data_IF_389605188738
#
_entry.id   IF_389605188738
#
_cell.length_a   1.000
_cell.length_b   1.000
_cell.length_c   1.000
_cell.angle_alpha   90.00
_cell.angle_beta   90.00
_cell.angle_gamma   90.00
#
_symmetry.space_group_name_H-M   'P 1'
#
loop_
_entity.id
_entity.type
_entity.pdbx_description
1 polymer ?
#
# COMPACT_ATOMS: atom_id res chain seq x y z
N UNK A 1 -3.20 -19.61 -19.25
CA UNK A 1 -1.99 -20.07 -20.24
C UNK A 1 -2.53 -21.84 -21.05
N UNK A 2 -2.37 -21.69 -22.19
CA UNK A 2 -2.79 -22.76 -22.89
C UNK A 2 -2.03 -24.50 -22.30
N UNK A 3 -2.42 -25.55 -22.54
CA UNK A 3 -1.74 -26.37 -22.23
C UNK A 3 -0.48 -26.65 -22.93
N UNK A 4 -0.20 -26.28 -23.93
CA UNK A 4 0.85 -26.71 -25.09
C UNK A 4 1.96 -25.37 -24.64
N UNK A 5 2.15 -24.85 -23.33
CA UNK A 5 3.31 -24.11 -23.46
C UNK A 5 3.89 -24.76 -21.91
N UNK A 6 3.04 -25.52 -20.95
CA UNK A 6 3.76 -25.91 -20.05
C UNK A 6 4.74 -26.94 -19.74
N UNK A 7 5.41 -27.11 -19.15
CA UNK A 7 6.83 -27.86 -18.95
C UNK A 7 6.40 -29.16 -18.04
N UNK A 8 5.50 -28.97 -17.06
CA UNK A 8 4.58 -29.74 -15.96
C UNK A 8 4.67 -30.95 -16.58
N UNK A 9 4.67 -31.90 -16.48
CA UNK A 9 4.47 -33.34 -16.37
C UNK A 9 3.85 -34.04 -15.43
N UNK A 10 2.73 -34.44 -15.07
CA UNK A 10 2.08 -35.63 -13.89
C UNK A 10 2.63 -36.55 -13.85
N UNK A 11 3.42 -37.27 -12.58
CA UNK A 11 4.29 -38.16 -12.81
C UNK A 11 3.27 -39.50 -11.62
N UNK A 12 2.34 -38.53 -11.31
CA UNK A 12 1.61 -39.78 -10.16
C UNK A 12 0.10 -40.19 -10.96
N UNK A 13 -0.53 -41.20 -10.84
CA UNK A 13 -1.79 -41.24 -10.81
C UNK A 13 -3.13 -40.39 -10.22
N UNK A 14 -2.69 -40.14 -8.81
CA UNK A 14 -3.13 -38.84 -8.39
C UNK A 14 -3.12 -37.47 -9.00
N UNK A 15 -2.10 -37.02 -9.77
CA UNK A 15 -1.63 -36.10 -10.19
C UNK A 15 -2.14 -35.60 -11.74
N UNK A 16 -2.25 -37.58 -12.33
CA UNK A 16 -2.63 -37.43 -13.85
C UNK A 16 -4.36 -37.06 -13.85
N UNK A 17 -4.72 -37.51 -12.70
CA UNK A 17 -6.29 -37.58 -12.53
C UNK A 17 -6.94 -36.26 -12.22
N UNK A 18 -5.83 -35.50 -10.94
CA UNK A 18 -6.31 -33.68 -10.68
C UNK A 18 -6.26 -32.94 -11.74
N UNK A 19 -5.13 -33.26 -12.61
CA UNK A 19 -4.58 -32.29 -13.36
C UNK A 19 -5.03 -32.14 -14.86
N UNK A 20 -6.15 -33.46 -15.42
CA UNK A 20 -7.20 -33.93 -15.75
C UNK A 20 -8.08 -33.22 -15.63
N UNK A 21 -8.41 -32.77 -14.46
CA UNK A 21 -9.70 -32.38 -14.04
C UNK A 21 -9.88 -30.74 -13.77
N UNK A 22 -8.56 -30.45 -12.92
CA UNK A 22 -8.70 -29.00 -12.79
C UNK A 22 -7.14 -29.09 -12.14
N UNK A 23 -6.15 -29.07 -13.29
CA UNK A 23 -5.30 -28.24 -13.70
C UNK A 23 -4.05 -27.40 -12.80
N UNK A 24 -4.37 -27.78 -11.49
CA UNK A 24 -3.76 -26.86 -10.31
C UNK A 24 -2.77 -27.05 -9.94
N UNK A 25 -1.99 -28.50 -10.23
CA UNK A 25 -0.50 -28.89 -10.07
C UNK A 25 0.10 -27.77 -11.55
N UNK A 26 -0.45 -28.00 -12.38
CA UNK A 26 0.45 -27.18 -13.61
C UNK A 26 0.31 -25.78 -13.32
N UNK A 27 -0.78 -25.23 -12.98
CA UNK A 27 -1.07 -23.96 -12.69
C UNK A 27 0.10 -23.33 -11.92
N UNK A 28 0.34 -23.83 -10.40
CA UNK A 28 1.04 -24.01 -9.78
C UNK A 28 2.42 -23.93 -9.77
N UNK A 29 2.70 -25.16 -10.88
CA UNK A 29 4.28 -25.37 -11.80
C UNK A 29 4.32 -23.78 -12.17
N UNK A 30 3.37 -23.53 -13.52
CA UNK A 30 3.79 -22.64 -14.27
C UNK A 30 3.64 -21.31 -14.01
N UNK A 31 3.29 -21.04 -12.68
CA UNK A 31 3.20 -19.39 -12.07
C UNK A 31 4.03 -19.56 -11.00
N UNK A 32 4.65 -20.57 -10.38
CA UNK A 32 5.63 -20.21 -9.14
C UNK A 32 6.91 -20.84 -9.13
N UNK A 33 7.03 -21.66 -10.38
CA UNK A 33 7.93 -22.28 -10.19
C UNK A 33 8.74 -22.68 -11.60
N UNK A 34 8.24 -22.56 -12.71
CA UNK A 34 9.01 -22.21 -13.96
C UNK A 34 8.69 -20.89 -14.30
N UNK A 35 8.01 -20.24 -14.08
CA UNK A 35 7.84 -18.70 -14.12
C UNK A 35 9.32 -17.86 -14.90
N UNK A 36 9.13 -17.00 -15.90
CA UNK A 36 10.34 -16.14 -16.43
C UNK A 36 10.23 -15.18 -15.46
N UNK A 37 11.36 -14.87 -14.53
CA UNK A 37 11.28 -13.64 -14.35
C UNK A 37 12.94 -13.13 -14.43
N UNK A 38 13.07 -11.49 -14.73
CA UNK A 38 14.22 -10.72 -14.97
C UNK A 38 15.30 -10.93 -14.08
N UNK A 39 16.64 -11.79 -14.03
CA UNK A 39 17.67 -12.31 -13.44
C UNK A 39 18.44 -11.19 -12.64
N UNK A 40 18.22 -9.86 -13.01
CA UNK A 40 18.70 -8.67 -12.39
C UNK A 40 17.57 -7.87 -11.41
N UNK A 41 17.04 -8.94 -10.69
CA UNK A 41 16.13 -8.97 -10.07
C UNK A 41 16.99 -7.77 -8.84
N UNK A 42 16.22 -6.52 -8.25
CA UNK A 42 17.14 -6.53 -6.30
C UNK A 42 16.01 -6.91 -5.19
N UNK A 43 15.94 -6.80 -4.14
CA UNK A 43 15.16 -6.95 -3.07
C UNK A 43 14.35 -5.73 -3.14
N UNK A 44 14.23 -5.25 -4.16
CA UNK A 44 12.94 -3.73 -4.06
C UNK A 44 12.28 -4.44 -4.72
N UNK A 45 12.37 -5.49 -5.48
CA UNK A 45 11.32 -6.24 -5.80
C UNK A 45 10.31 -7.25 -4.98
N UNK A 46 10.87 -7.38 -3.59
CA UNK A 46 10.15 -8.49 -2.74
C UNK A 46 8.94 -8.14 -1.91
N UNK A 47 8.62 -6.74 -1.90
CA UNK A 47 7.69 -6.17 -1.26
C UNK A 47 6.38 -6.44 -1.40
N UNK A 48 6.21 -7.28 -2.94
CA UNK A 48 4.69 -8.19 -3.02
C UNK A 48 4.79 -9.19 -2.21
N UNK A 49 5.77 -10.14 -2.46
CA UNK A 49 5.96 -11.17 -1.47
C UNK A 49 5.38 -10.64 0.29
N UNK A 50 6.44 -9.77 0.75
CA UNK A 50 5.74 -9.10 1.98
C UNK A 50 4.33 -9.20 1.83
N UNK A 51 3.80 -8.52 0.85
CA UNK A 51 2.35 -7.92 1.32
C UNK A 51 0.98 -8.78 1.23
N UNK A 52 1.91 -10.59 0.38
CA UNK A 52 0.99 -11.55 0.42
C UNK A 52 1.02 -12.43 2.05
N UNK A 53 2.09 -12.10 2.32
CA UNK A 53 2.30 -12.67 3.87
C UNK A 53 1.29 -11.76 4.79
N UNK A 54 1.23 -10.42 4.53
CA UNK A 54 0.67 -9.57 5.53
C UNK A 54 -0.78 -9.75 5.28
N UNK A 55 -1.34 -9.74 4.59
CA UNK A 55 -2.63 -10.09 3.63
C UNK A 55 -3.20 -11.60 4.71
N UNK A 56 -2.46 -12.58 4.60
CA UNK A 56 -2.19 -13.83 5.11
C UNK A 56 -2.69 -13.59 6.30
N UNK A 57 -1.54 -12.97 7.06
CA UNK A 57 -1.61 -12.71 8.39
C UNK A 57 -2.90 -11.70 9.37
N UNK A 58 -3.61 -10.68 8.64
CA UNK A 58 -4.88 -10.20 8.88
C UNK A 58 -5.41 -10.65 8.51
N UNK A 59 -5.91 -11.65 7.84
CA UNK A 59 -7.04 -12.42 7.49
C UNK A 59 -7.03 -13.50 8.68
N UNK A 60 -6.21 -14.28 8.63
CA UNK A 60 -6.37 -15.32 9.81
C UNK A 60 -6.17 -14.71 11.22
N UNK A 61 -5.51 -13.87 11.82
CA UNK A 61 -5.85 -13.17 13.16
C UNK A 61 -6.79 -12.46 12.84
N UNK A 62 -7.79 -11.62 12.01
CA UNK A 62 -9.17 -11.09 11.85
C UNK A 62 -9.96 -11.78 12.52
N UNK A 63 -9.64 -13.29 11.42
CA UNK A 63 -11.17 -14.46 11.64
C UNK A 63 -10.82 -14.66 13.16
N UNK A 64 -10.21 -14.88 14.26
CA UNK A 64 -9.94 -15.53 14.80
C UNK A 64 -10.51 -13.95 16.20
N UNK A 65 -10.05 -12.90 15.40
CA UNK A 65 -10.46 -11.54 16.62
C UNK A 65 -12.10 -11.67 16.86
N UNK A 66 -12.37 -11.94 15.56
CA UNK A 66 -14.04 -11.88 15.07
C UNK A 66 -14.81 -12.79 16.00
N UNK A 67 -13.63 -13.47 16.10
CA UNK A 67 -15.08 -14.76 16.66
C UNK A 67 -15.01 -14.58 18.54
N UNK A 68 -14.24 -13.69 18.96
CA UNK A 68 -14.70 -12.92 20.52
C UNK A 68 -14.78 -11.75 20.29
N UNK A 69 -14.87 -10.94 19.55
CA UNK A 69 -14.98 -9.27 19.30
C UNK A 69 -17.16 -9.24 19.27
N UNK A 70 -17.27 -7.88 19.97
CA UNK A 70 -18.87 -7.60 19.94
C UNK A 70 -19.17 -6.58 19.24
N UNK A 71 -19.66 -6.77 18.25
CA UNK A 71 -19.88 -5.37 17.14
C UNK A 71 -21.42 -4.39 17.70
N UNK A 72 -21.19 -3.92 19.32
CA UNK A 72 -22.53 -2.88 20.08
C UNK A 72 -21.23 -2.53 20.63
N UNK A 73 -21.75 -1.34 20.78
CA UNK A 73 -21.20 0.35 21.09
C UNK A 73 -21.01 0.04 22.74
N UNK A 74 -22.06 -1.04 23.79
CA UNK A 74 -21.98 -1.02 24.80
C UNK A 74 -21.12 -2.20 24.98
N UNK A 75 -20.57 -3.04 24.57
CA UNK A 75 -19.69 -4.10 24.59
C UNK A 75 -18.52 -4.12 24.09
N UNK A 76 -18.27 -3.51 22.68
CA UNK A 76 -17.48 -3.68 21.81
C UNK A 76 -15.93 -3.11 22.74
N UNK A 77 -15.32 -2.08 23.42
CA UNK A 77 -14.57 -1.95 24.12
C UNK A 77 -13.65 -2.89 25.16
N UNK A 78 -14.76 -3.41 25.65
CA UNK A 78 -14.40 -4.20 26.89
C UNK A 78 -14.35 -5.88 26.26
N UNK A 79 -15.49 -5.71 25.08
CA UNK A 79 -14.71 -7.48 24.21
C UNK A 79 -13.21 -7.19 23.82
N UNK A 80 -12.68 -6.19 23.55
CA UNK A 80 -11.20 -5.99 23.27
C UNK A 80 -10.15 -6.51 24.13
N UNK A 81 -11.26 -5.75 25.39
CA UNK A 81 -10.28 -5.96 26.95
C UNK A 81 -9.87 -7.58 26.93
N UNK A 82 -11.37 -7.96 26.90
CA UNK A 82 -11.64 -9.29 27.47
C UNK A 82 -10.38 -10.11 26.49
N UNK A 83 -10.35 -10.06 25.19
CA UNK A 83 -9.41 -10.51 24.09
C UNK A 83 -8.21 -10.35 24.71
N UNK A 84 -7.90 -9.45 25.37
CA UNK A 84 -6.62 -9.27 26.17
C UNK A 84 -5.96 -10.06 27.16
N UNK A 85 -6.63 -10.10 27.91
CA UNK A 85 -6.92 -10.54 29.10
C UNK A 85 -7.15 -12.21 29.28
N UNK A 86 -8.12 -11.91 28.92
CA UNK A 86 -8.58 -13.69 29.33
C UNK A 86 -8.74 -14.85 28.16
N UNK A 87 -8.75 -14.51 26.78
CA UNK A 87 -8.46 -15.10 25.81
C UNK A 87 -6.87 -15.77 25.92
N UNK A 88 -6.85 -16.99 25.95
CA UNK A 88 -5.46 -17.63 25.46
C UNK A 88 -4.80 -16.91 24.42
N UNK A 89 -3.25 -16.69 24.52
CA UNK A 89 -2.65 -16.15 23.76
C UNK A 89 -3.58 -14.72 22.58
N UNK A 90 -4.52 -14.17 23.31
CA UNK A 90 -5.79 -12.93 22.71
C UNK A 90 -4.68 -11.77 22.93
N UNK A 91 -4.02 -11.44 23.19
CA UNK A 91 -3.24 -10.55 23.29
C UNK A 91 -2.16 -10.52 22.38
N UNK A 92 -1.46 -11.63 21.88
CA UNK A 92 -0.66 -11.92 20.63
C UNK A 92 -1.70 -11.70 19.32
N UNK A 93 -2.70 -12.49 19.57
CA UNK A 93 -3.53 -12.28 17.66
C UNK A 93 -3.34 -10.59 18.03
N UNK A 94 -3.77 -10.11 18.99
CA UNK A 94 -4.70 -8.52 18.97
C UNK A 94 -3.38 -7.58 18.82
N UNK A 95 -2.41 -7.90 18.95
CA UNK A 95 -0.77 -7.21 18.70
C UNK A 95 -0.65 -7.77 17.33
N UNK A 96 -0.76 -9.19 16.80
CA UNK A 96 0.11 -9.39 15.48
C UNK A 96 -1.46 -8.49 14.53
N UNK A 97 -2.76 -8.33 14.52
CA UNK A 97 -3.46 -7.90 13.86
C UNK A 97 -3.37 -6.22 13.82
N UNK A 98 -3.29 -5.39 14.89
CA UNK A 98 -2.55 -4.45 14.95
C UNK A 98 -1.74 -3.59 14.65
N UNK A 99 -0.64 -4.29 14.96
CA UNK A 99 0.23 -3.79 14.43
C UNK A 99 0.91 -3.83 12.89
N UNK A 100 0.28 -5.35 12.61
CA UNK A 100 0.13 -5.94 11.29
C UNK A 100 -0.50 -5.01 9.96
N UNK A 101 -1.43 -4.24 10.76
CA UNK A 101 -1.92 -3.18 9.46
C UNK A 101 -0.79 -1.74 9.41
N UNK A 102 -0.29 -1.77 10.57
CA UNK A 102 1.34 -0.82 9.91
C UNK A 102 2.10 -1.15 9.43
N UNK A 103 2.86 -2.91 9.71
CA UNK A 103 3.22 -3.03 8.54
C UNK A 103 3.56 -3.97 7.19
N UNK A 104 1.34 -3.80 7.01
CA UNK A 104 1.08 -3.95 5.80
C UNK A 104 1.22 -2.33 4.98
N UNK A 105 1.05 -1.25 5.48
CA UNK A 105 0.89 0.19 5.02
C UNK A 105 2.86 0.61 5.01
N UNK A 106 3.28 0.33 5.68
CA UNK A 106 5.01 -0.12 5.54
C UNK A 106 5.56 -0.79 3.67
N UNK A 107 4.70 -1.79 3.88
CA UNK A 107 5.43 -2.59 2.40
C UNK A 107 4.39 -1.96 1.26
N UNK A 108 3.47 -1.68 1.74
CA UNK A 108 2.67 -1.27 0.48
C UNK A 108 3.04 0.20 -0.34
N UNK A 109 3.31 1.18 0.86
CA UNK A 109 4.47 2.36 0.84
C UNK A 109 5.63 2.26 0.00
N UNK A 110 6.59 1.29 0.24
CA UNK A 110 7.74 0.82 -0.16
C UNK A 110 7.82 0.26 -1.62
N UNK A 111 6.25 -0.49 -1.81
CA UNK A 111 6.00 -1.11 -3.04
C UNK A 111 5.85 -0.03 -4.29
N UNK A 112 4.77 0.96 -3.87
CA UNK A 112 3.87 1.92 -4.72
C UNK A 112 5.57 2.95 -4.97
N UNK A 113 6.53 3.08 -3.97
CA UNK A 113 7.51 3.90 -4.18
C UNK A 113 8.84 3.63 -5.07
N UNK A 114 8.65 1.65 -4.90
CA UNK A 114 9.60 0.79 -6.00
C UNK A 114 8.99 1.09 -7.46
N UNK A 115 7.37 1.03 -7.55
CA UNK A 115 6.70 0.88 -8.83
C UNK A 115 7.01 2.55 -9.58
N UNK A 116 7.16 3.47 -8.60
CA UNK A 116 7.48 4.84 -9.35
C UNK A 116 8.72 5.26 -9.80
N UNK A 117 9.84 5.09 -8.80
CA UNK A 117 11.17 4.59 -8.92
C UNK A 117 11.59 4.06 -10.64
N UNK A 118 11.36 2.67 -10.79
CA UNK A 118 11.37 1.73 -11.75
C UNK A 118 10.72 1.65 -13.13
N UNK A 119 9.20 2.77 -12.77
CA UNK A 119 8.61 3.24 -14.08
C UNK A 119 7.23 2.01 -14.30
N UNK A 120 6.91 0.94 -13.16
CA UNK A 120 6.10 -0.06 -13.03
C UNK A 120 5.09 0.07 -13.82
N UNK A 121 4.44 1.24 -13.81
CA UNK A 121 2.86 1.98 -14.69
C UNK A 121 3.00 1.82 -15.89
N UNK A 122 4.30 1.98 -16.37
CA UNK A 122 4.70 2.09 -18.13
C UNK A 122 3.90 0.83 -18.45
N UNK A 123 3.12 1.55 -20.08
CA UNK A 123 2.67 0.20 -20.74
C UNK A 123 4.10 -0.86 -21.20
N UNK A 124 3.54 -1.94 -21.04
CA UNK A 124 1.86 -2.81 -21.27
C UNK A 124 1.63 -2.90 -19.97
N UNK A 125 1.96 -2.13 -18.34
CA UNK A 125 1.15 -2.75 -17.36
C UNK A 125 0.37 -1.58 -16.40
N UNK A 126 -0.24 -0.73 -17.40
CA UNK A 126 -1.16 0.34 -16.98
C UNK A 126 -2.66 -0.68 -16.29
N UNK A 127 -3.03 -1.47 -16.65
CA UNK A 127 -4.13 -2.35 -15.66
C UNK A 127 -3.35 -2.79 -14.35
N UNK A 128 -2.22 -3.12 -14.64
CA UNK A 128 -1.57 -3.89 -12.78
C UNK A 128 -1.23 -3.06 -12.16
N UNK A 129 -1.09 -1.32 -12.73
CA UNK A 129 -0.58 -0.42 -11.69
C UNK A 129 -2.18 0.17 -11.29
N UNK A 130 -3.46 0.15 -12.07
CA UNK A 130 -4.69 0.31 -11.50
C UNK A 130 -5.25 -0.16 -10.36
N UNK A 131 -5.24 -2.14 -10.60
CA UNK A 131 -5.47 -3.04 -9.68
C UNK A 131 -4.84 -2.55 -8.38
N UNK A 132 -3.29 -2.33 -8.49
CA UNK A 132 -2.48 -1.81 -7.30
C UNK A 132 -3.40 -0.72 -6.62
N UNK A 133 -3.59 0.83 -7.34
CA UNK A 133 -3.82 1.68 -6.60
C UNK A 133 -5.83 1.18 -6.33
N UNK A 134 -6.52 0.26 -6.95
CA UNK A 134 -7.91 -0.22 -6.44
C UNK A 134 -7.66 -1.10 -4.86
N UNK A 135 -6.44 -1.92 -5.00
CA UNK A 135 -6.20 -2.71 -3.61
C UNK A 135 -5.72 -1.64 -2.73
N UNK A 136 -5.28 -0.40 -2.59
CA UNK A 136 -4.58 0.58 -2.25
C UNK A 136 -6.17 1.00 -1.61
N UNK A 137 -6.87 1.53 -1.91
CA UNK A 137 -8.00 2.26 -1.64
C UNK A 137 -8.72 1.06 -0.60
N UNK A 138 -8.83 -0.19 -1.41
CA UNK A 138 -9.76 -0.85 -0.23
C UNK A 138 -9.13 -1.04 0.81
N UNK A 139 -7.64 -1.25 1.09
CA UNK A 139 -6.80 -1.20 2.41
C UNK A 139 -6.81 -0.29 3.16
N UNK A 140 -6.75 1.44 2.57
CA UNK A 140 -6.90 2.57 3.62
C UNK A 140 -8.73 2.44 4.16
N UNK A 141 -9.69 1.74 3.25
CA UNK A 141 -11.34 2.11 3.81
C UNK A 141 -10.84 0.65 5.08
N UNK A 142 -10.70 -0.67 4.48
CA UNK A 142 -10.33 -1.55 5.64
C UNK A 142 -9.61 -1.11 6.91
N UNK A 143 -8.45 -0.46 7.01
CA UNK A 143 -7.76 0.12 7.73
C UNK A 143 -8.39 1.20 8.86
N UNK A 144 -9.13 2.21 7.95
CA UNK A 144 -9.93 2.77 8.95
C UNK A 144 -11.04 2.41 9.56
N UNK A 145 -11.90 0.87 8.85
CA UNK A 145 -13.13 0.72 9.70
C UNK A 145 -12.63 -0.11 10.68
N UNK A 146 -11.31 -1.08 10.27
CA UNK A 146 -11.16 -1.28 11.07
C UNK A 146 -10.26 -0.86 12.86
N UNK A 147 -9.93 0.35 12.09
CA UNK A 147 -9.71 1.10 13.86
C UNK A 147 -10.83 1.86 14.57
N UNK A 148 -11.95 1.61 13.93
CA UNK A 148 -12.80 2.72 14.75
C UNK A 148 -13.28 1.24 15.69
N UNK A 149 -13.20 -0.09 15.55
CA UNK A 149 -13.69 -1.30 16.34
C UNK A 149 -13.64 -1.63 17.57
N UNK A 150 -12.23 -1.29 17.81
CA UNK A 150 -12.00 -0.89 19.62
C UNK A 150 -12.94 -0.48 20.55
N UNK A 151 -13.62 0.77 19.61
CA UNK A 151 -14.78 1.69 20.33
C UNK A 151 -13.90 2.70 21.70
N UNK A 152 -12.53 2.85 21.16
CA UNK A 152 -11.89 3.78 22.04
C UNK A 152 -12.01 5.22 21.80
N UNK A 153 -11.53 6.19 22.73
CA UNK A 153 -11.69 7.70 21.99
C UNK A 153 -11.03 8.47 20.69
N UNK A 154 -9.77 7.85 20.37
CA UNK A 154 -9.69 8.22 18.71
C UNK A 154 -10.57 6.86 17.52
N UNK A 155 -11.03 5.75 18.14
CA UNK A 155 -11.97 5.19 17.35
C UNK A 155 -13.43 6.37 17.22
N UNK A 156 -13.78 6.43 18.01
CA UNK A 156 -15.42 7.54 18.13
C UNK A 156 -14.68 8.85 17.35
N UNK A 157 -13.82 9.18 17.81
CA UNK A 157 -13.52 10.92 17.18
C UNK A 157 -13.02 10.74 16.01
N UNK A 158 -12.28 9.67 15.81
CA UNK A 158 -11.59 9.63 14.34
C UNK A 158 -12.94 9.20 13.26
N UNK A 159 -13.51 8.74 13.34
CA UNK A 159 -15.36 8.09 12.87
C UNK A 159 -16.01 9.57 12.20
N UNK A 160 -16.25 10.03 13.52
CA UNK A 160 -16.73 11.42 13.48
C UNK A 160 -15.93 12.14 12.52
N UNK A 161 -14.71 12.56 12.92
CA UNK A 161 -14.29 13.34 12.01
C UNK A 161 -14.02 13.05 10.25
N UNK A 162 -13.82 11.64 10.22
CA UNK A 162 -13.80 11.19 8.76
C UNK A 162 -15.09 10.98 7.93
N UNK A 163 -16.07 10.65 8.61
CA UNK A 163 -17.58 10.80 8.07
C UNK A 163 -17.69 11.85 7.88
N UNK A 164 -17.42 12.94 8.78
CA UNK A 164 -17.37 14.61 8.62
C UNK A 164 -17.09 15.15 7.28
N UNK A 165 -16.26 14.27 6.66
CA UNK A 165 -15.83 15.01 5.32
C UNK A 165 -16.53 15.14 4.33
N UNK A 166 -17.54 14.02 4.04
CA UNK A 166 -18.72 13.97 3.32
C UNK A 166 -19.66 14.86 3.73
N UNK A 167 -20.02 15.63 4.30
CA UNK A 167 -20.78 16.93 4.42
C UNK A 167 -20.39 18.58 3.86
N UNK A 168 -19.14 18.08 2.97
CA UNK A 168 -18.37 18.72 2.33
C UNK A 168 -19.15 19.43 0.90
N UNK A 169 -19.70 18.03 0.50
CA UNK A 169 -20.22 18.20 -0.86
C UNK A 169 -21.53 18.81 -0.64
N UNK A 170 -21.97 19.73 -1.76
CA UNK A 170 -22.74 19.97 -1.65
C UNK A 170 -23.96 19.15 -2.19
N UNK A 171 -25.24 19.34 -1.98
CA UNK A 171 -26.73 19.12 -1.92
C UNK A 171 -26.31 17.31 -1.57
N UNK A 172 -25.16 16.49 -1.69
CA UNK A 172 -25.77 14.71 -1.55
C UNK A 172 -24.82 14.53 -0.30
N UNK A 173 -24.32 15.69 0.53
CA UNK A 173 -23.03 15.32 1.76
C UNK A 173 -23.63 14.90 2.75
N UNK A 174 -24.68 14.91 3.36
CA UNK A 174 -25.53 14.71 4.37
C UNK A 174 -25.94 13.35 4.15
N UNK A 175 -26.82 13.33 3.43
CA UNK A 175 -27.23 11.96 3.04
C UNK A 175 -26.05 11.07 2.68
N UNK A 176 -24.81 11.46 2.33
CA UNK A 176 -23.86 9.97 2.33
C UNK A 176 -23.40 9.88 3.38
N UNK A 177 -23.22 11.20 4.87
CA UNK A 177 -22.50 11.08 6.17
C UNK A 177 -23.65 10.12 6.70
N UNK A 178 -25.39 10.52 6.53
CA UNK A 178 -26.05 9.76 6.79
C UNK A 178 -26.34 8.47 6.39
N UNK A 179 -26.39 8.19 5.37
CA UNK A 179 -25.91 6.55 5.07
C UNK A 179 -24.89 5.95 5.71
N UNK A 180 -23.57 6.69 5.82
CA UNK A 180 -22.20 6.10 5.87
C UNK A 180 -22.63 5.30 7.81
N UNK A 181 -22.95 6.69 8.14
CA UNK A 181 -23.41 6.56 9.60
C UNK A 181 -24.59 5.34 10.12
N UNK A 182 -25.21 5.18 9.28
CA UNK A 182 -26.94 4.90 9.50
C UNK A 182 -27.82 5.36 10.76
N UNK A 183 -27.08 6.62 10.78
CA UNK A 183 -27.99 7.30 11.56
C UNK A 183 -27.51 9.24 11.63
N UNK A 184 -27.67 9.87 12.54
CA UNK A 184 -27.37 11.29 12.42
C UNK A 184 -25.75 11.53 13.33
N UNK A 185 -25.46 10.72 14.20
CA UNK A 185 -24.41 10.51 14.80
C UNK A 185 -23.83 9.39 14.95
N UNK A 186 -22.38 9.45 14.96
CA UNK A 186 -21.88 7.88 15.19
C UNK A 186 -21.91 7.22 16.51
N UNK A 187 -22.93 5.86 16.10
CA UNK A 187 -23.19 5.04 16.69
C UNK A 187 -23.29 3.66 16.44
N UNK A 188 -24.02 3.44 17.15
CA UNK A 188 -24.07 1.67 17.49
C UNK A 188 -24.39 1.24 15.77
N UNK A 189 -25.46 1.71 15.03
CA UNK A 189 -25.31 1.42 13.49
C UNK A 189 -23.99 1.70 12.90
N UNK A 190 -23.05 2.94 13.07
CA UNK A 190 -21.82 3.36 12.57
C UNK A 190 -21.27 1.82 13.17
N UNK A 191 -20.78 0.99 13.90
CA UNK A 191 -20.19 0.38 14.16
C UNK A 191 -20.36 -1.08 13.56
N UNK A 192 -21.31 -1.70 13.47
CA UNK A 192 -22.48 -3.07 13.14
C UNK A 192 -21.61 -2.76 11.17
N UNK A 193 -21.68 -1.10 10.66
CA UNK A 193 -21.61 -1.22 9.20
C UNK A 193 -20.10 -1.60 9.37
N UNK A 194 -19.66 -0.89 9.96
CA UNK A 194 -17.80 -0.89 9.70
C UNK A 194 -17.14 -2.40 10.28
N UNK A 195 -17.83 -3.10 11.14
CA UNK A 195 -17.21 -4.31 11.27
C UNK A 195 -17.73 -5.15 10.60
N UNK A 196 -19.21 -5.38 9.75
CA UNK A 196 -19.10 -6.02 8.07
C UNK A 196 -18.57 -5.78 7.11
N UNK A 197 -18.04 -4.59 6.85
CA UNK A 197 -17.46 -4.23 5.74
C UNK A 197 -16.08 -4.21 6.02
N UNK A 198 -15.46 -4.19 7.49
CA UNK A 198 -13.78 -4.30 7.54
C UNK A 198 -14.07 -6.14 7.39
N UNK A 199 -14.59 -7.00 7.96
CA UNK A 199 -14.48 -7.92 7.88
C UNK A 199 -14.81 -8.39 6.09
N UNK A 200 -15.54 -7.59 5.31
CA UNK A 200 -15.73 -8.23 3.90
C UNK A 200 -14.81 -7.35 3.19
N UNK A 201 -14.09 -6.29 3.29
CA UNK A 201 -13.51 -5.84 2.33
C UNK A 201 -11.73 -6.50 2.53
N UNK A 202 -11.39 -7.48 3.47
CA UNK A 202 -9.94 -8.20 2.89
C UNK A 202 -9.91 -9.23 2.19
N UNK A 203 -11.42 -10.28 1.79
CA UNK A 203 -11.68 -10.60 0.89
C UNK A 203 -12.08 -10.29 -0.25
N UNK A 204 -12.52 -8.75 -0.87
CA UNK A 204 -12.28 -8.41 -1.99
C UNK A 204 -10.73 -7.94 -2.27
N UNK A 205 -10.17 -7.40 -1.41
CA UNK A 205 -8.63 -7.50 -1.30
C UNK A 205 -7.82 -8.59 -1.71
N UNK A 206 -8.65 -10.03 -1.91
CA UNK A 206 -7.83 -10.95 -1.64
C UNK A 206 -8.31 -10.85 -3.34
N UNK A 207 -9.52 -10.89 -3.37
CA UNK A 207 -10.01 -11.04 -4.92
C UNK A 207 -9.08 -10.26 -5.90
N UNK A 208 -8.84 -8.99 -5.63
CA UNK A 208 -8.37 -7.99 -6.69
C UNK A 208 -7.04 -8.36 -6.86
N UNK A 209 -6.20 -8.88 -5.55
CA UNK A 209 -4.61 -9.22 -5.95
C UNK A 209 -4.28 -10.38 -6.89
N UNK A 210 -5.49 -11.39 -6.91
CA UNK A 210 -5.76 -12.21 -7.88
C UNK A 210 -5.45 -12.03 -8.93
N UNK A 211 -6.18 -10.69 -9.39
CA UNK A 211 -6.37 -10.13 -10.71
C UNK A 211 -5.24 -9.40 -11.28
N UNK A 212 -4.44 -8.86 -9.72
CA UNK A 212 -3.41 -7.98 -10.02
C UNK A 212 -2.14 -8.76 -10.52
N UNK A 213 -2.10 -10.13 -9.93
CA UNK A 213 -0.91 -10.94 -10.06
C UNK A 213 -1.02 -11.65 -11.42
N UNK A 214 -2.06 -12.20 -11.29
CA UNK A 214 -2.59 -12.49 -12.82
C UNK A 214 -2.65 -11.65 -14.20
N UNK A 215 -2.80 -10.23 -14.06
CA UNK A 215 -1.74 -9.28 -14.99
C UNK A 215 -0.65 -8.37 -15.22
N UNK A 216 0.10 -9.07 -13.76
CA UNK A 216 1.46 -9.45 -13.74
C UNK A 216 2.21 -10.80 -14.52
N UNK A 217 1.26 -11.59 -14.59
CA UNK A 217 1.53 -12.79 -15.55
C UNK A 217 1.62 -12.21 -16.61
N UNK A 218 1.00 -11.46 -17.37
CA UNK A 218 0.48 -11.68 -18.82
C UNK A 218 1.35 -10.62 -19.01
N UNK A 219 1.82 -9.41 -18.30
CA UNK A 219 2.40 -8.28 -19.03
C UNK A 219 4.10 -8.50 -18.71
N UNK A 220 4.13 -9.79 -17.86
CA UNK A 220 5.64 -10.09 -17.21
C UNK A 220 5.80 -8.70 -16.03
N UNK A 221 7.05 -8.79 -15.69
CA UNK A 221 7.00 -8.21 -14.25
C UNK A 221 8.66 -7.35 -15.10
N UNK A 222 8.54 -5.91 -14.46
CA UNK A 222 9.65 -5.02 -14.35
C UNK A 222 10.94 -5.51 -13.83
N UNK A 223 11.99 -4.47 -14.33
CA UNK A 223 13.13 -4.96 -13.24
C UNK A 223 13.93 -4.03 -13.51
N UNK A 224 15.05 -3.39 -12.22
CA UNK A 224 15.55 -2.05 -12.09
C UNK A 224 16.42 -1.28 -13.47
N UNK A 225 16.51 -2.01 -14.43
CA UNK A 225 16.76 -1.54 -15.94
C UNK A 225 15.65 -0.87 -16.29
N UNK A 226 14.83 -1.17 -16.43
CA UNK A 226 13.36 -1.21 -17.08
C UNK A 226 13.49 -1.18 -18.90
N UNK A 227 14.25 -2.11 -19.04
CA UNK A 227 14.74 -2.84 -20.21
C UNK A 227 13.82 -4.10 -20.40
N UNK A 228 12.88 -4.36 -21.48
CA UNK A 228 12.40 -5.56 -21.80
C UNK A 228 13.50 -6.78 -21.33
N UNK A 229 12.53 -8.16 -21.49
CA UNK A 229 13.00 -9.40 -21.20
C UNK A 229 13.24 -9.70 -23.05
N UNK A 230 14.40 -9.78 -23.86
CA UNK A 230 14.52 -10.24 -25.18
C UNK A 230 15.06 -11.44 -25.57
N UNK A 231 15.44 -12.36 -24.24
CA UNK A 231 15.78 -13.37 -24.79
C UNK A 231 15.51 -14.49 -23.33
N UNK A 232 15.74 -15.74 -23.52
CA UNK A 232 15.84 -16.59 -22.48
C UNK A 232 16.90 -16.56 -21.67
N UNK A 233 17.62 -16.21 -22.06
CA UNK A 233 19.42 -15.20 -21.06
C UNK A 233 18.88 -14.06 -20.21
N UNK A 234 18.39 -13.77 -20.46
CA UNK A 234 17.32 -12.03 -19.43
C UNK A 234 16.92 -12.96 -18.40
N UNK A 235 16.20 -13.74 -18.42
CA UNK A 235 15.60 -14.64 -17.37
C UNK A 235 16.16 -16.32 -16.71
N UNK A 236 15.47 -15.79 -15.48
CA UNK A 236 15.82 -17.08 -14.86
C UNK A 236 14.59 -18.04 -14.15
N UNK A 237 13.95 -19.16 -13.98
CA UNK A 237 12.93 -19.58 -13.87
C UNK A 237 12.81 -18.87 -12.15
N UNK A 238 11.49 -18.75 -12.00
CA UNK A 238 11.00 -18.07 -10.02
C UNK A 238 11.37 -18.83 -9.17
N UNK A 239 11.40 -20.21 -8.92
CA UNK A 239 12.31 -20.99 -7.92
C UNK A 239 13.28 -21.65 -9.20
N UNK A 240 14.56 -21.78 -8.12
CA UNK A 240 14.73 -21.47 -6.46
C UNK A 240 14.85 -19.53 -6.37
N UNK A 241 15.68 -18.78 -7.64
CA UNK A 241 16.11 -17.63 -7.61
C UNK A 241 15.17 -16.79 -7.14
N UNK A 242 13.88 -16.17 -7.59
CA UNK A 242 13.12 -15.23 -6.96
C UNK A 242 12.64 -15.20 -5.18
N UNK A 243 12.58 -17.07 -5.35
CA UNK A 243 11.76 -17.36 -4.21
C UNK A 243 12.89 -17.74 -2.94
N UNK A 244 14.14 -17.70 -3.34
CA UNK A 244 15.17 -17.54 -2.14
C UNK A 244 14.92 -16.23 -1.78
N UNK A 245 14.80 -15.02 -2.88
CA UNK A 245 15.08 -13.74 -2.51
C UNK A 245 13.87 -13.54 -1.68
N UNK A 246 12.40 -13.92 -2.12
CA UNK A 246 11.62 -13.24 -1.13
C UNK A 246 11.21 -13.84 0.26
N UNK A 247 11.95 -15.37 0.43
CA UNK A 247 12.36 -15.68 1.72
C UNK A 247 13.05 -15.28 2.38
N UNK A 248 14.09 -14.62 1.93
CA UNK A 248 15.18 -13.84 2.63
C UNK A 248 14.40 -12.30 3.24
N UNK A 249 13.93 -11.78 2.14
CA UNK A 249 13.52 -9.96 2.27
C UNK A 249 12.07 -10.79 3.18
N UNK A 250 11.33 -11.67 3.14
CA UNK A 250 10.10 -11.82 3.83
C UNK A 250 10.34 -11.95 5.64
N UNK A 251 11.47 -13.10 5.45
CA UNK A 251 12.13 -13.24 7.03
C UNK A 251 12.99 -11.68 7.66
N UNK A 252 13.42 -11.15 7.14
CA UNK A 252 13.91 -10.14 7.30
C UNK A 252 13.09 -9.09 8.07
N UNK A 253 11.63 -9.22 7.17
CA UNK A 253 10.68 -8.04 7.57
C UNK A 253 9.51 -8.67 8.91
N UNK A 254 9.98 -9.83 8.48
CA UNK A 254 9.11 -10.52 10.11
C UNK A 254 10.07 -10.62 11.28
N UNK A 255 11.20 -10.55 10.99
CA UNK A 255 12.13 -9.92 12.70
C UNK A 255 11.39 -8.70 12.81
N UNK A 256 11.54 -8.10 12.23
CA UNK A 256 11.44 -6.30 12.48
C UNK A 256 9.92 -6.42 13.00
N UNK A 257 9.32 -7.20 12.08
CA UNK A 257 7.51 -6.89 12.62
C UNK A 257 7.12 -7.69 14.11
N UNK A 258 7.79 -8.65 14.41
CA UNK A 258 7.95 -9.37 15.59
C UNK A 258 8.59 -8.63 16.78
N UNK A 259 9.89 -7.91 16.62
CA UNK A 259 9.90 -6.92 17.23
C UNK A 259 9.26 -6.06 17.70
N UNK A 260 8.37 -5.28 16.71
CA UNK A 260 7.17 -4.67 17.27
C UNK A 260 6.35 -4.92 17.91
N UNK A 261 5.78 -6.29 17.60
CA UNK A 261 4.71 -7.28 18.40
C UNK A 261 5.21 -7.09 19.75
N UNK A 262 6.28 -8.09 20.02
CA UNK A 262 6.85 -8.49 21.47
C UNK A 262 7.57 -7.46 22.18
N UNK A 263 8.23 -6.17 21.62
CA UNK A 263 8.78 -5.19 22.64
C UNK A 263 8.20 -4.15 22.37
N UNK A 264 7.69 -3.68 21.40
CA UNK A 264 7.00 -1.99 21.68
C UNK A 264 5.52 -2.19 20.41
N UNK A 265 4.87 -2.96 21.53
CA UNK A 265 3.44 -3.44 20.70
C UNK A 265 2.58 -1.98 20.63
N UNK A 266 2.98 -1.21 21.38
CA UNK A 266 1.98 -0.10 21.17
C UNK A 266 2.85 1.25 20.72
N UNK A 267 3.73 1.32 20.47
CA UNK A 267 4.47 2.37 19.09
C UNK A 267 4.15 2.87 18.46
N UNK A 268 2.92 2.01 17.60
CA UNK A 268 2.79 2.93 16.11
C UNK A 268 0.81 3.12 16.27
N UNK A 269 0.44 3.18 17.73
CA UNK A 269 -0.80 3.17 17.88
C UNK A 269 -0.82 4.36 18.81
N UNK A 270 -2.00 4.90 18.92
CA UNK A 270 -2.60 6.50 20.23
C UNK A 270 -2.68 5.81 21.47
N UNK A 271 -2.32 6.57 22.77
CA UNK A 271 -2.83 6.09 24.09
C UNK A 271 -4.32 6.86 24.09
N UNK A 272 -4.47 7.56 23.49
CA UNK A 272 -6.06 8.04 23.78
C UNK A 272 -6.86 6.81 23.67
N UNK A 273 -6.36 6.00 22.51
CA UNK A 273 -7.63 4.96 22.05
C UNK A 273 -7.77 3.32 23.14
N UNK A 274 -6.84 3.72 24.61
CA UNK A 274 -7.08 2.84 25.49
C UNK A 274 -8.34 3.13 26.16
N UNK A 275 -8.73 4.25 26.20
CA UNK A 275 -9.82 4.71 27.23
C UNK A 275 -10.95 4.60 26.27
N UNK A 276 -12.02 4.15 26.86
CA UNK A 276 -13.49 3.80 26.30
C UNK A 276 -13.87 5.44 25.37
N UNK A 277 -14.37 4.97 24.71
CA UNK A 277 -14.98 6.12 23.97
C UNK A 277 -16.10 6.96 24.87
N UNK A 278 -15.71 8.32 24.91
CA UNK A 278 -16.89 9.66 25.12
C UNK A 278 -17.22 10.51 24.20
N UNK A 279 -18.39 10.24 24.01
CA UNK A 279 -19.57 11.14 23.11
C UNK A 279 -19.27 12.73 23.46
N UNK A 280 -18.96 12.80 24.78
CA UNK A 280 -18.88 14.38 25.44
C UNK A 280 -18.01 15.04 26.06
N UNK A 281 -16.91 14.18 25.71
CA UNK A 281 -15.29 14.37 26.42
C UNK A 281 -14.36 14.23 24.77
N UNK A 282 -14.41 15.51 24.36
CA UNK A 282 -13.49 15.76 22.91
C UNK A 282 -11.93 15.51 23.16
N UNK A 283 -11.15 14.55 22.48
CA UNK A 283 -9.81 14.30 23.15
C UNK A 283 -8.92 15.78 22.54
N UNK A 284 -7.79 16.51 22.95
CA UNK A 284 -7.75 17.54 23.04
C UNK A 284 -6.56 17.99 21.57
N UNK A 285 -6.36 16.50 20.68
CA UNK A 285 -5.86 15.90 19.45
C UNK A 285 -6.34 15.02 18.68
N UNK A 286 -7.19 14.98 17.88
CA UNK A 286 -7.87 14.12 17.08
C UNK A 286 -6.62 14.05 15.64
N UNK A 287 -6.32 12.77 15.53
CA UNK A 287 -5.12 12.38 14.84
C UNK A 287 -5.27 11.07 13.77
N UNK A 288 -5.55 10.65 12.35
CA UNK A 288 -5.74 9.74 12.31
C UNK A 288 -4.21 8.69 12.51
N UNK A 289 -4.66 7.08 11.91
CA UNK A 289 -2.78 6.45 12.03
C UNK A 289 -1.78 7.07 10.99
N UNK A 290 -0.45 7.13 11.32
CA UNK A 290 0.60 7.17 10.96
C UNK A 290 0.08 7.13 9.36
N UNK A 291 -0.13 6.13 8.71
CA UNK A 291 -0.01 6.27 7.47
C UNK A 291 -1.00 6.83 6.81
N UNK A 292 -1.76 7.63 7.20
CA UNK A 292 -2.83 8.84 7.02
C UNK A 292 -2.28 10.46 6.65
N UNK A 293 -1.88 10.07 8.05
CA UNK A 293 -0.88 11.81 8.23
C UNK A 293 -0.67 12.75 6.86
N UNK A 294 0.04 11.89 5.94
CA UNK A 294 0.57 12.67 4.81
C UNK A 294 -0.93 13.14 3.50
N UNK A 295 -1.83 12.46 3.92
CA UNK A 295 -3.44 12.96 3.40
C UNK A 295 -3.88 13.87 4.64
N UNK A 296 -4.00 13.46 5.91
CA UNK A 296 -4.46 14.83 6.39
C UNK A 296 -3.87 16.06 6.71
N UNK A 297 -2.73 16.45 6.44
CA UNK A 297 -1.78 17.56 5.91
C UNK A 297 -2.16 18.31 4.86
N UNK A 298 -2.24 17.21 3.71
CA UNK A 298 -3.04 17.95 2.87
C UNK A 298 -4.40 18.41 2.68
N UNK A 299 -5.33 17.75 3.27
CA UNK A 299 -6.57 18.48 3.61
C UNK A 299 -6.52 19.38 4.64
N UNK A 300 -5.72 19.46 5.27
CA UNK A 300 -5.43 20.89 6.76
C UNK A 300 -4.93 21.92 6.02
N UNK A 301 -4.38 21.93 4.49
CA UNK A 301 -3.08 22.93 4.00
C UNK A 301 -4.24 24.16 3.66
N UNK A 302 -5.63 23.38 2.65
CA UNK A 302 -6.43 24.36 2.49
C UNK A 302 -7.04 25.40 3.90
N UNK A 303 -6.83 26.20 3.76
CA UNK A 303 -7.60 27.13 4.82
C UNK A 303 -7.95 28.47 4.02
N UNK A 304 -7.58 28.78 3.00
CA UNK A 304 -8.60 29.88 2.19
C UNK A 304 -9.60 29.44 1.39
N UNK A 305 -10.48 29.98 0.51
CA UNK A 305 -11.59 29.68 -0.36
C UNK A 305 -10.89 29.77 -1.62
N UNK A 306 -11.71 28.59 -2.50
CA UNK A 306 -11.08 28.83 -3.90
C UNK A 306 -12.30 28.98 -4.73
N UNK A 307 -12.79 30.83 -5.14
CA UNK A 307 -14.01 30.77 -5.65
C UNK A 307 -15.40 30.28 -5.03
N UNK A 308 -16.30 29.52 -5.59
CA UNK A 308 -17.34 29.09 -5.21
C UNK A 308 -17.02 27.68 -4.46
N UNK A 309 -15.54 27.37 -4.01
CA UNK A 309 -15.24 26.21 -3.09
C UNK A 309 -14.83 26.92 -1.30
N UNK A 310 -15.63 26.22 -0.56
CA UNK A 310 -14.73 26.95 0.42
C UNK A 310 -13.93 25.93 0.91
N UNK A 311 -12.62 26.43 2.12
CA UNK A 311 -12.01 25.78 2.13
C UNK A 311 -12.09 24.23 2.67
N UNK A 312 -13.20 23.78 3.36
CA UNK A 312 -13.83 22.26 3.93
C UNK A 312 -13.66 21.71 2.77
N UNK A 313 -14.39 21.97 1.61
CA UNK A 313 -14.47 21.20 0.45
C UNK A 313 -13.15 21.24 -0.61
N UNK A 314 -12.75 22.39 -0.36
CA UNK A 314 -11.05 22.20 -0.88
C UNK A 314 -9.90 21.40 -0.47
N UNK A 315 -10.60 21.01 0.73
CA UNK A 315 -9.09 20.40 1.40
C UNK A 315 -9.48 18.72 1.48
N UNK A 316 -10.91 18.80 1.13
CA UNK A 316 -11.39 17.03 1.08
C UNK A 316 -11.00 16.92 -0.48
N UNK A 317 -11.17 18.01 -1.49
CA UNK A 317 -11.03 17.45 -2.94
C UNK A 317 -9.37 17.25 -3.28
N UNK A 318 -8.46 18.44 -2.55
CA UNK A 318 -7.15 17.73 -2.09
C UNK A 318 -6.97 16.50 -2.08
N UNK A 319 -7.03 16.17 -0.39
CA UNK A 319 -6.67 14.71 0.11
C UNK A 319 -7.21 13.61 -1.13
N UNK A 320 -8.14 13.52 -1.64
CA UNK A 320 -8.85 12.67 -2.04
C UNK A 320 -8.26 13.08 -3.66
N UNK A 321 -7.84 13.53 -4.24
CA UNK A 321 -7.18 13.58 -4.96
C UNK A 321 -5.77 13.72 -5.17
N UNK A 322 -5.82 13.63 -4.19
CA UNK A 322 -3.43 12.89 -3.74
C UNK A 322 -3.66 11.56 -4.18
N UNK A 323 -5.00 10.75 -4.03
CA UNK A 323 -4.73 8.96 -4.16
C UNK A 323 -5.13 9.48 -5.59
N UNK A 324 -6.26 9.89 -6.21
CA UNK A 324 -7.02 10.02 -7.73
C UNK A 324 -5.95 10.29 -8.42
N UNK A 325 -4.85 10.99 -8.56
CA UNK A 325 -3.67 11.34 -9.21
C UNK A 325 -3.24 10.06 -9.77
N UNK A 326 -2.87 9.08 -8.66
CA UNK A 326 -2.27 7.63 -9.01
C UNK A 326 -3.07 7.16 -10.09
N UNK A 327 -4.22 6.79 -10.28
CA UNK A 327 -4.95 6.62 -11.26
C UNK A 327 -4.07 6.68 -12.99
N UNK A 328 -3.82 8.22 -12.96
CA UNK A 328 -3.01 8.81 -14.16
C UNK A 328 -2.03 8.56 -14.34
N UNK A 329 -1.34 8.35 -13.89
CA UNK A 329 0.17 7.99 -13.52
C UNK A 329 0.41 7.08 -14.79
N UNK A 330 0.32 6.17 -15.24
CA UNK A 330 0.53 5.84 -16.67
C UNK A 330 0.89 6.96 -17.95
N UNK A 331 -0.18 7.75 -17.52
CA UNK A 331 -0.32 8.86 -18.88
C UNK A 331 0.15 10.18 -18.31
N UNK A 332 0.30 10.76 -17.43
CA UNK A 332 1.06 11.31 -17.14
C UNK A 332 2.69 11.31 -17.16
N UNK A 333 3.26 10.20 -16.88
CA UNK A 333 4.63 9.92 -17.55
C UNK A 333 4.79 9.73 -18.46
N UNK A 334 5.15 11.16 -19.12
CA UNK A 334 5.81 11.08 -20.54
C UNK A 334 6.78 10.71 -21.28
N UNK A 335 7.32 10.40 -20.51
CA UNK A 335 9.14 9.68 -20.52
C UNK A 335 8.77 7.83 -21.16
N UNK A 336 9.73 7.84 -22.27
CA UNK A 336 9.86 6.60 -22.95
C UNK A 336 10.69 5.46 -21.64
N UNK A 337 11.24 6.31 -20.75
CA UNK A 337 12.51 5.52 -20.22
C UNK A 337 11.61 5.08 -19.18
N UNK A 338 11.72 4.13 -18.55
CA UNK A 338 11.21 3.51 -17.41
C UNK A 338 11.75 4.04 -16.00
N UNK A 339 12.73 3.36 -15.93
CA UNK A 339 13.49 3.30 -14.81
C UNK A 339 14.46 4.52 -14.00
N UNK A 340 14.08 4.98 -12.84
CA UNK A 340 14.63 6.53 -12.65
C UNK A 340 16.36 6.33 -12.52
N UNK A 341 17.07 5.31 -13.11
CA UNK A 341 18.40 4.58 -12.77
C UNK A 341 18.90 5.76 -14.02
N UNK A 342 18.49 5.75 -14.91
CA UNK A 342 18.75 6.32 -16.19
C UNK A 342 18.23 7.92 -16.68
N UNK A 343 17.50 8.58 -15.51
CA UNK A 343 16.48 9.97 -15.36
C UNK A 343 17.70 10.62 -14.29
N UNK A 344 18.31 10.58 -14.31
CA UNK A 344 18.68 11.64 -13.33
C UNK A 344 18.31 13.19 -12.99
N UNK A 345 17.33 13.76 -13.59
CA UNK A 345 16.62 14.94 -13.07
C UNK A 345 15.07 14.26 -12.14
N UNK A 346 15.00 13.26 -13.10
CA UNK A 346 13.55 12.81 -12.14
C UNK A 346 14.01 12.06 -11.13
N UNK A 347 15.00 10.88 -11.07
CA UNK A 347 15.43 11.00 -9.91
C UNK A 347 15.92 11.93 -8.73
N UNK A 348 16.25 12.84 -8.96
CA UNK A 348 16.35 13.66 -8.05
C UNK A 348 15.26 14.09 -7.54
N UNK A 349 13.76 14.56 -8.35
CA UNK A 349 12.94 14.99 -7.88
C UNK A 349 12.24 14.04 -7.15
N UNK A 350 11.74 13.00 -7.87
CA UNK A 350 11.90 11.75 -6.76
C UNK A 350 12.42 11.26 -5.35
N UNK A 351 13.56 11.35 -5.41
CA UNK A 351 13.63 11.80 -4.00
C UNK A 351 12.92 12.86 -3.01
N UNK A 352 13.16 14.27 -3.48
CA UNK A 352 12.55 15.10 -2.98
C UNK A 352 11.11 14.59 -2.57
N UNK A 353 10.40 14.12 -3.97
CA UNK A 353 9.12 13.58 -3.57
C UNK A 353 8.78 12.63 -2.38
N UNK A 354 9.53 11.39 -2.14
CA UNK A 354 9.78 10.91 -0.78
C UNK A 354 10.02 11.67 0.26
N UNK A 355 11.08 12.22 0.64
CA UNK A 355 11.41 13.55 1.52
C UNK A 355 10.09 14.15 1.84
N UNK A 356 9.23 14.64 0.88
CA UNK A 356 7.91 15.92 0.87
C UNK A 356 6.71 14.41 1.72
N UNK A 357 6.86 13.52 0.92
CA UNK A 357 5.99 12.81 2.13
C UNK A 357 5.75 12.60 3.10
N UNK A 358 7.37 12.20 3.56
CA UNK A 358 7.73 12.16 5.54
C UNK A 358 7.23 13.76 5.52
N UNK A 359 7.79 14.00 5.40
CA UNK A 359 7.16 15.49 5.76
C UNK A 359 6.01 15.88 5.88
N UNK A 360 5.34 15.48 4.87
CA UNK A 360 3.79 15.53 5.22
C UNK A 360 3.32 14.66 6.39
N UNK A 361 3.86 13.82 7.04
CA UNK A 361 3.36 12.69 7.39
C UNK A 361 3.68 13.20 8.96
N UNK A 362 5.15 13.92 8.96
CA UNK A 362 5.32 14.74 10.44
C UNK A 362 4.27 15.82 10.37
N UNK A 363 3.98 16.78 9.53
CA UNK A 363 3.06 17.62 9.60
C UNK A 363 1.92 17.34 10.11
N UNK A 364 1.23 16.28 9.24
CA UNK A 364 -0.04 15.70 9.39
C UNK A 364 -0.15 15.34 11.20
N UNK A 365 0.80 15.08 11.69
CA UNK A 365 0.74 15.04 13.58
C UNK A 365 1.30 15.93 13.93
N UNK A 366 1.02 17.60 13.61
CA UNK A 366 0.98 18.57 14.28
C UNK A 366 0.00 19.36 14.39
N UNK A 367 -0.74 20.41 15.11
CA UNK A 367 -1.26 21.51 15.05
C UNK A 367 -1.46 22.14 13.49
N UNK A 368 -2.54 22.39 13.35
CA UNK A 368 -2.90 22.98 11.79
C UNK A 368 -2.87 24.55 12.45
N UNK A 369 -1.61 24.99 12.45
CA UNK A 369 -1.32 26.33 12.94
C UNK A 369 0.01 27.39 12.28
N UNK A 370 0.27 28.39 12.24
CA UNK A 370 1.59 29.09 12.01
C UNK A 370 2.16 28.23 10.96
N UNK A 371 3.54 28.16 11.49
CA UNK A 371 4.80 27.42 10.50
C UNK A 371 3.61 26.07 9.45
N UNK A 372 3.41 25.37 10.78
CA UNK A 372 2.88 23.62 10.10
C UNK A 372 1.93 24.07 8.85
N UNK A 373 0.91 25.10 8.72
CA UNK A 373 0.44 25.33 7.61
C UNK A 373 0.92 25.49 6.42
N UNK A 374 1.83 26.39 6.84
CA UNK A 374 2.33 26.87 5.68
C UNK A 374 3.63 25.94 4.79
N UNK A 375 3.81 25.18 5.52
CA UNK A 375 5.16 23.93 5.26
C UNK A 375 3.80 22.89 4.75
N UNK A 376 2.69 22.59 4.98
CA UNK A 376 1.86 21.32 4.62
C UNK A 376 1.67 22.44 3.39
N UNK A 377 1.45 23.44 2.79
CA UNK A 377 1.15 24.12 1.59
C UNK A 377 1.86 23.89 0.95
N UNK A 378 3.19 24.16 1.31
CA UNK A 378 4.78 23.81 0.22
C UNK A 378 4.44 22.18 -0.04
N UNK A 379 4.07 21.72 0.85
CA UNK A 379 4.29 20.20 0.59
C UNK A 379 3.41 19.68 -0.22
N UNK A 380 1.83 20.26 -0.22
CA UNK A 380 1.06 20.15 -0.79
C UNK A 380 0.71 19.99 -2.28
N UNK A 381 1.30 21.48 -2.38
CA UNK A 381 1.55 22.02 -4.09
C UNK A 381 3.14 21.07 -4.44
N UNK A 382 3.91 20.53 -3.87
CA UNK A 382 4.64 19.76 -3.98
C UNK A 382 4.48 18.63 -4.94
N UNK A 383 3.85 17.70 -3.89
CA UNK A 383 3.00 17.02 -4.30
C UNK A 383 2.52 17.25 -5.54
N UNK A 384 1.37 17.50 -5.68
CA UNK A 384 0.76 17.90 -7.05
C UNK A 384 1.46 18.14 -8.31
N UNK A 385 2.37 18.75 -7.70
CA UNK A 385 3.44 19.44 -8.63
C UNK A 385 4.53 18.48 -9.68
N UNK A 386 4.72 17.39 -8.45
CA UNK A 386 5.61 16.03 -9.25
C UNK A 386 4.71 15.54 -10.13
N UNK A 387 3.41 15.22 -10.04
CA UNK A 387 2.38 14.45 -10.80
C UNK A 387 2.20 15.02 -11.87
N UNK A 388 2.17 16.40 -11.93
CA UNK A 388 1.21 16.96 -12.74
C UNK A 388 2.13 17.84 -13.54
N UNK A 389 2.95 18.33 -13.29
CA UNK A 389 4.33 19.13 -13.98
C UNK A 389 5.41 18.56 -13.85
N UNK A 390 5.85 18.04 -13.01
CA UNK A 390 7.52 17.90 -13.16
C UNK A 390 8.00 16.51 -13.78
N UNK A 391 6.73 15.71 -13.51
CA UNK A 391 6.93 14.37 -14.32
C UNK A 391 6.46 14.51 -16.08
N UNK A 392 5.38 15.00 -16.11
CA UNK A 392 5.20 15.04 -17.77
C UNK A 392 6.37 16.15 -18.24
N UNK A 393 7.22 16.86 -18.05
CA UNK A 393 7.97 17.97 -18.10
C UNK A 393 9.03 17.07 -18.63
N UNK A 394 9.55 17.12 -17.16
CA UNK A 394 11.03 15.84 -17.46
C UNK A 394 10.97 14.97 -18.67
N UNK A 395 9.62 14.17 -18.92
CA UNK A 395 9.80 13.06 -19.84
C UNK A 395 9.73 13.81 -20.94
N UNK A 396 9.10 15.28 -21.38
CA UNK A 396 9.39 15.25 -22.46
C UNK A 396 11.18 16.12 -22.87
N UNK A 397 12.04 16.70 -21.64
CA UNK A 397 12.84 17.44 -22.20
C UNK A 397 14.36 16.67 -21.22
N UNK A 398 13.84 15.54 -20.25
CA UNK A 398 15.00 15.39 -20.01
C UNK A 398 15.98 14.55 -20.84
N UNK A 399 16.88 14.57 -20.96
CA UNK A 399 17.76 13.39 -21.74
C UNK A 399 18.38 12.22 -20.72
N UNK A 400 18.11 11.19 -20.96
CA UNK A 400 18.75 10.36 -20.50
C UNK A 400 19.87 9.30 -20.38
N UNK A 401 20.40 8.95 -19.43
CA UNK A 401 21.78 8.28 -19.53
C UNK A 401 21.38 6.81 -20.34
N UNK A 402 22.80 6.53 -20.91
CA UNK A 402 22.82 5.20 -22.03
C UNK A 402 22.33 4.01 -20.86
N UNK A 403 21.15 3.44 -21.92
CA UNK A 403 20.21 2.46 -21.82
C UNK A 403 20.94 1.26 -22.13
N UNK A 404 21.30 0.35 -21.48
CA UNK A 404 21.96 -1.10 -22.09
C UNK A 404 20.56 -1.69 -22.84
N UNK A 405 21.08 -2.70 -23.77
CA UNK A 405 20.40 -3.09 -24.96
C UNK A 405 19.69 -4.45 -24.23
N UNK A 406 20.40 -4.95 -23.18
CA UNK A 406 19.77 -5.89 -23.10
C UNK A 406 20.10 -6.12 -21.52
N UNK A 407 18.68 -6.71 -20.71
CA UNK A 407 18.87 -7.28 -19.28
C UNK A 407 20.48 -7.93 -18.99
N UNK A 408 21.15 -8.86 -19.91
CA UNK A 408 22.10 -10.00 -19.71
C UNK A 408 23.49 -8.66 -20.02
N UNK A 409 23.14 -7.73 -21.10
CA UNK A 409 24.77 -6.63 -20.91
C UNK A 409 24.64 -6.03 -19.76
N UNK A 410 23.58 -5.34 -18.88
CA UNK A 410 23.42 -5.00 -18.27
C UNK A 410 24.44 -5.92 -16.69
N UNK A 411 24.02 -6.97 -16.48
CA UNK A 411 24.55 -7.22 -15.28
C UNK A 411 26.03 -7.92 -15.67
N UNK A 412 26.72 -8.28 -17.05
CA UNK A 412 27.75 -8.44 -17.72
C UNK A 412 28.50 -7.20 -16.93
N UNK A 413 28.11 -6.13 -17.51
CA UNK A 413 28.65 -4.49 -17.25
C UNK A 413 28.87 -4.21 -16.02
N UNK A 414 28.08 -4.71 -15.12
CA UNK A 414 28.11 -4.25 -13.42
C UNK A 414 29.00 -5.58 -13.06
N UNK A 415 28.82 -6.47 -13.66
CA UNK A 415 30.10 -7.80 -13.02
C UNK A 415 31.37 -7.57 -13.29
N UNK A 416 31.66 -6.98 -14.72
CA UNK A 416 33.11 -6.01 -15.13
C UNK A 416 33.29 -5.26 -14.08
N UNK A 417 32.40 -3.95 -14.16
CA UNK A 417 32.66 -3.19 -13.25
C UNK A 417 33.59 -3.41 -11.74
N UNK A 418 33.41 -4.65 -11.46
CA UNK A 418 33.28 -4.77 -10.23
C UNK A 418 34.91 -5.67 -9.92
N UNK A 419 35.01 -6.12 -11.13
CA UNK A 419 36.33 -7.15 -11.38
C UNK A 419 37.67 -5.91 -11.75
N UNK A 420 37.09 -5.01 -12.25
CA UNK A 420 37.96 -3.77 -12.25
C UNK A 420 38.95 -3.43 -10.91
N UNK A 421 39.71 -3.75 -11.07
CA UNK A 421 41.18 -3.01 -9.85
C UNK A 421 40.34 -1.47 -10.01
N UNK A 422 40.56 -1.16 -8.18
CA UNK A 422 40.34 0.68 -8.02
C UNK A 422 41.10 1.93 -8.71
N UNK A 423 42.45 1.18 -8.78
CA UNK A 423 43.16 2.22 -9.96
C UNK A 423 42.40 2.44 -11.04
N UNK A 424 41.53 1.55 -11.97
CA UNK A 424 41.11 1.95 -13.03
C UNK A 424 39.72 2.15 -13.09
N UNK A 425 39.05 3.09 -12.18
CA UNK A 425 37.62 3.85 -11.90
C UNK A 425 38.17 5.16 -11.33
N UNK A 426 39.54 5.62 -11.24
CA UNK A 426 40.10 7.54 -11.39
C UNK A 426 39.53 8.08 -12.46
#
# INVERSE_FOLDING_TARGET
>A
MSAEHSTYTPTTGIEKWVDSRLPLPRLVHDSFISYPVPRNLNYAYTFGAMLSVMLVVQILTGIVLAMHYGADTGVAFNSVEKIMRDVNHGWLLRYLHANGASFFFIAVYLHIARGLYYGSYKAPREILWILGVVIYLLMMATGFMGYVLPWGQMSFWGATVITGFFTAFPLVGEWIQQFLLGGFAVDNPTLNRFFSLHYLLPFMIAGVVVLHIWALHVTGQTNPTGVEVKSKTDTVPFTPYATLKDALGVSVFLIVYAWFVFYQPNFLGHPDNYIPADALKTPAHIVPEWYYLPFYAMLRAITFNIGPIDSKLGGVLVMFGSILVLFFLPWLDTSKVRSAVYRPWYKLFFWIFVANAIMLGWLGSRPAEGLYVVMSQIGTLYYFGFFLVIMPVLGLIETPKRIPNSITEAVLEKKNAKTQPAAARA
#
